data_IF_782153143501
#
_entry.id   IF_782153143501
#
_cell.length_a   1.000
_cell.length_b   1.000
_cell.length_c   1.000
_cell.angle_alpha   90.00
_cell.angle_beta   90.00
_cell.angle_gamma   90.00
#
_symmetry.space_group_name_H-M   'P 1'
#
loop_
_entity.id
_entity.type
_entity.pdbx_description
1 polymer ?
#
# COMPACT_ATOMS: atom_id res chain seq x y z
N UNK A 1 67.65 -11.57 -16.40
CA UNK A 1 66.89 -10.62 -16.55
C UNK A 1 65.68 -11.00 -17.64
N UNK A 2 64.28 -10.74 -17.38
CA UNK A 2 63.25 -10.20 -18.50
C UNK A 2 62.25 -11.86 -18.70
N UNK A 3 62.02 -12.49 -17.99
CA UNK A 3 60.59 -13.25 -17.96
C UNK A 3 59.70 -13.36 -16.49
N UNK A 4 59.61 -12.48 -15.75
CA UNK A 4 58.95 -12.73 -14.57
C UNK A 4 57.85 -11.76 -14.22
N UNK A 5 57.54 -10.74 -15.00
CA UNK A 5 56.84 -9.65 -14.76
C UNK A 5 55.40 -9.33 -15.54
N UNK A 6 55.07 -10.48 -16.21
CA UNK A 6 53.84 -10.34 -17.16
C UNK A 6 52.62 -10.80 -16.91
N UNK A 7 52.60 -11.33 -16.14
CA UNK A 7 51.29 -12.34 -15.25
C UNK A 7 50.44 -11.90 -14.34
N UNK A 8 50.43 -11.13 -13.47
CA UNK A 8 50.70 -10.70 -12.45
C UNK A 8 49.24 -9.20 -12.29
N UNK A 9 48.91 -8.65 -13.53
CA UNK A 9 48.39 -7.70 -14.16
C UNK A 9 47.14 -7.91 -14.51
N UNK A 10 47.05 -9.13 -15.68
CA UNK A 10 45.30 -9.69 -15.68
C UNK A 10 44.39 -9.66 -14.80
N UNK A 11 45.17 -10.23 -13.55
CA UNK A 11 44.30 -10.76 -12.61
C UNK A 11 43.51 -9.59 -11.22
N UNK A 12 44.32 -8.42 -11.65
CA UNK A 12 43.76 -6.91 -11.08
C UNK A 12 42.83 -6.26 -11.62
N UNK A 13 42.82 -6.59 -13.16
CA UNK A 13 41.14 -5.67 -14.04
C UNK A 13 40.49 -6.69 -13.89
N UNK A 14 40.16 -7.79 -13.85
CA UNK A 14 38.84 -8.13 -13.34
C UNK A 14 38.25 -7.70 -12.15
N UNK A 15 38.95 -7.86 -10.89
CA UNK A 15 38.46 -6.99 -9.66
C UNK A 15 37.88 -6.13 -9.51
N UNK A 16 38.60 -5.22 -10.34
CA UNK A 16 38.17 -3.72 -10.29
C UNK A 16 36.98 -3.33 -10.94
N UNK A 17 36.71 -3.94 -12.03
CA UNK A 17 35.51 -3.86 -13.15
C UNK A 17 34.11 -4.65 -12.85
N UNK A 18 34.45 -6.05 -12.11
CA UNK A 18 33.27 -6.80 -11.11
C UNK A 18 32.74 -6.42 -9.97
N UNK A 19 33.93 -5.80 -9.30
CA UNK A 19 33.26 -5.09 -7.84
C UNK A 19 32.33 -4.03 -7.74
N UNK A 20 32.24 -3.44 -8.80
CA UNK A 20 30.82 -2.01 -8.72
C UNK A 20 29.73 -2.34 -9.08
N UNK A 21 29.76 -3.76 -9.79
CA UNK A 21 28.99 -4.44 -10.35
C UNK A 21 28.15 -5.39 -9.76
N UNK A 22 28.64 -6.10 -8.93
CA UNK A 22 28.09 -6.79 -7.88
C UNK A 22 27.60 -6.23 -7.15
N UNK A 23 28.38 -5.01 -6.27
CA UNK A 23 27.74 -3.95 -5.33
C UNK A 23 26.74 -3.01 -5.78
N UNK A 24 26.34 -3.04 -7.13
CA UNK A 24 25.08 -2.46 -7.60
C UNK A 24 24.11 -3.48 -7.60
N UNK A 25 24.55 -4.72 -8.25
CA UNK A 25 23.29 -5.80 -7.97
C UNK A 25 22.93 -6.30 -6.67
N UNK A 26 23.54 -6.29 -5.66
CA UNK A 26 23.68 -6.82 -4.24
C UNK A 26 22.73 -4.98 -3.60
N UNK A 27 23.08 -3.94 -4.16
CA UNK A 27 22.27 -2.89 -4.02
C UNK A 27 20.98 -2.71 -4.64
N UNK A 28 20.71 -3.05 -5.62
CA UNK A 28 19.65 -3.29 -6.28
C UNK A 28 18.45 -4.13 -5.70
N UNK A 29 19.24 -5.60 -5.55
CA UNK A 29 18.49 -6.64 -4.47
C UNK A 29 17.60 -5.59 -3.23
N UNK A 30 18.89 -5.29 -2.30
CA UNK A 30 18.19 -4.63 -1.62
C UNK A 30 17.71 -3.52 -1.43
N UNK A 31 17.38 -2.88 -2.43
CA UNK A 31 16.62 -2.00 -2.83
C UNK A 31 15.06 -2.44 -3.07
N UNK A 32 14.95 -3.34 -3.73
CA UNK A 32 13.82 -4.00 -4.28
C UNK A 32 12.93 -4.88 -2.51
N UNK A 33 13.95 -5.28 -1.97
CA UNK A 33 13.13 -5.89 -0.82
C UNK A 33 12.86 -4.55 0.19
N UNK A 34 13.70 -3.58 0.32
CA UNK A 34 13.26 -2.09 1.09
C UNK A 34 11.54 -1.81 0.55
N UNK A 35 11.46 -1.49 -0.76
CA UNK A 35 10.56 -1.16 -1.21
C UNK A 35 9.29 -2.59 -1.32
N UNK A 36 9.68 -3.64 -1.43
CA UNK A 36 8.71 -4.99 -0.76
C UNK A 36 7.72 -4.08 0.51
N UNK A 37 9.33 -4.37 1.25
CA UNK A 37 8.84 -4.10 2.91
C UNK A 37 8.17 -2.60 3.27
N UNK A 38 8.52 -1.62 2.43
CA UNK A 38 7.56 0.17 2.57
C UNK A 38 6.23 -0.66 2.00
N UNK A 39 6.17 -0.99 0.91
CA UNK A 39 4.63 -1.39 0.65
C UNK A 39 4.10 -2.20 1.67
N UNK A 40 4.58 -3.19 1.85
CA UNK A 40 3.92 -4.21 2.91
C UNK A 40 3.42 -3.04 4.29
N UNK A 41 4.33 -2.49 4.69
CA UNK A 41 4.06 -1.66 6.24
C UNK A 41 3.09 -0.73 5.65
N UNK A 42 3.20 -0.16 4.64
CA UNK A 42 1.73 0.92 3.91
C UNK A 42 0.73 0.08 3.70
N UNK A 43 0.80 -1.08 3.69
CA UNK A 43 -0.44 -1.65 3.72
C UNK A 43 -1.45 -2.22 5.42
N UNK A 44 -0.31 -2.16 6.07
CA UNK A 44 -0.35 -2.45 7.17
C UNK A 44 -1.46 -1.59 7.80
N UNK A 45 -0.51 0.11 7.60
CA UNK A 45 -1.16 0.47 8.37
C UNK A 45 -2.59 1.17 7.83
N UNK A 46 -2.61 1.11 6.42
CA UNK A 46 -3.68 1.35 5.71
C UNK A 46 -4.82 0.67 6.47
N UNK A 47 -4.33 -0.93 6.52
CA UNK A 47 -5.52 -1.64 7.31
C UNK A 47 -6.46 -1.45 8.30
N UNK A 48 -5.14 -0.94 9.44
CA UNK A 48 -4.97 -0.23 10.73
C UNK A 48 -6.19 0.80 10.42
N UNK A 49 -5.88 1.77 9.61
CA UNK A 49 -6.70 3.05 9.08
C UNK A 49 -8.29 2.77 8.69
N UNK A 50 -8.63 1.73 8.08
CA UNK A 50 -9.43 1.57 7.96
C UNK A 50 -10.22 0.59 8.37
N UNK A 51 -10.05 -0.21 9.98
CA UNK A 51 -10.67 -0.68 10.81
C UNK A 51 -10.84 0.58 11.91
N UNK A 52 -10.08 1.32 11.89
CA UNK A 52 -10.76 2.67 12.83
C UNK A 52 -12.08 3.38 11.96
N UNK A 53 -11.87 3.51 10.94
CA UNK A 53 -12.77 4.09 9.98
C UNK A 53 -14.10 3.46 10.31
N UNK A 54 -13.83 2.18 10.08
CA UNK A 54 -15.56 0.93 10.37
C UNK A 54 -15.52 1.09 11.98
N UNK A 55 -15.09 1.35 12.89
CA UNK A 55 -15.23 1.45 13.94
C UNK A 55 -16.24 2.92 14.47
N UNK A 56 -15.22 3.89 13.66
CA UNK A 56 -16.37 5.17 13.77
C UNK A 56 -17.87 5.15 13.00
N UNK A 57 -17.90 4.76 11.96
CA UNK A 57 -18.67 4.63 11.17
C UNK A 57 -19.99 4.12 12.02
N UNK A 58 -19.33 2.44 13.00
CA UNK A 58 -20.66 1.58 13.22
C UNK A 58 -20.82 2.39 14.41
N UNK A 59 -20.11 3.35 15.08
CA UNK A 59 -20.43 3.81 16.46
C UNK A 59 -21.61 5.05 15.60
N UNK A 60 -21.37 5.95 14.95
CA UNK A 60 -22.08 6.68 14.80
C UNK A 60 -23.75 5.94 14.39
N UNK A 61 -23.72 5.38 13.50
CA UNK A 61 -24.74 4.32 13.41
C UNK A 61 -25.63 3.76 14.17
N UNK A 62 -24.94 3.00 15.21
CA UNK A 62 -25.45 3.05 16.84
C UNK A 62 -25.99 3.79 17.51
N UNK A 63 -25.18 5.09 17.44
CA UNK A 63 -25.83 6.23 18.35
C UNK A 63 -27.23 6.57 17.24
N UNK A 64 -27.15 7.14 16.07
CA UNK A 64 -28.61 6.94 15.49
C UNK A 64 -29.59 5.96 15.52
N UNK A 65 -28.99 4.78 15.90
CA UNK A 65 -29.79 4.08 16.17
C UNK A 65 -30.70 4.36 17.45
N UNK A 66 -29.65 4.02 18.34
CA UNK A 66 -30.38 4.81 19.55
C UNK A 66 -31.33 5.89 19.78
N UNK A 67 -31.10 6.60 18.98
CA UNK A 67 -31.70 8.02 18.86
C UNK A 67 -32.64 8.21 18.42
N UNK A 68 -32.86 7.32 17.12
CA UNK A 68 -34.79 7.00 16.67
C UNK A 68 -34.96 5.67 17.21
N UNK A 69 -34.52 4.73 18.30
CA UNK A 69 -35.08 3.61 19.27
C UNK A 69 -36.04 4.30 20.46
N UNK A 70 -34.85 5.78 21.13
CA UNK A 70 -35.95 6.83 21.99
C UNK A 70 -37.34 7.50 21.51
N UNK A 71 -36.92 8.19 20.69
CA UNK A 71 -37.89 8.42 19.83
C UNK A 71 -39.10 7.61 19.23
N UNK A 72 -38.54 6.95 18.56
CA UNK A 72 -40.05 5.99 18.21
C UNK A 72 -40.47 5.40 19.39
N UNK A 73 -39.77 5.03 20.96
CA UNK A 73 -40.34 4.39 22.02
C UNK A 73 -40.91 5.29 22.38
N UNK A 74 -40.49 6.97 22.58
CA UNK A 74 -41.54 8.08 23.05
C UNK A 74 -43.12 8.67 22.18
N UNK A 75 -42.73 8.06 20.80
CA UNK A 75 -44.24 8.15 20.19
C UNK A 75 -45.23 6.78 20.90
N UNK A 76 -44.53 5.66 20.60
CA UNK A 76 -45.16 4.38 21.92
C UNK A 76 -46.11 4.84 23.09
N UNK A 77 -45.06 5.46 23.81
CA UNK A 77 -45.53 6.16 25.00
C UNK A 77 -46.86 6.74 24.97
N UNK A 78 -46.89 7.69 23.82
CA UNK A 78 -47.56 8.91 23.39
C UNK A 78 -49.11 8.00 22.88
N UNK A 79 -49.10 7.30 22.09
CA UNK A 79 -49.98 6.98 21.50
C UNK A 79 -50.51 5.71 22.52
N UNK A 80 -50.15 4.89 23.28
CA UNK A 80 -50.37 4.40 24.31
C UNK A 80 -51.46 5.37 25.39
N UNK A 81 -50.94 6.72 25.13
CA UNK A 81 -51.40 7.32 26.32
C UNK A 81 -52.77 7.75 25.99
N UNK A 82 -52.98 8.20 24.95
CA UNK A 82 -54.00 8.50 24.08
C UNK A 82 -54.94 7.72 23.88
N UNK A 83 -54.49 6.39 23.39
CA UNK A 83 -55.47 5.28 23.26
C UNK A 83 -56.03 4.92 24.61
N UNK A 84 -55.29 4.80 25.87
CA UNK A 84 -56.15 4.75 26.86
C UNK A 84 -56.92 5.76 27.37
N UNK A 85 -56.61 7.03 26.94
CA UNK A 85 -57.56 8.13 27.17
C UNK A 85 -59.30 7.63 26.69
N UNK A 86 -59.48 6.91 25.88
CA UNK A 86 -60.45 6.91 24.53
C UNK A 86 -61.12 5.41 24.59
N UNK A 87 -62.21 6.09 25.52
CA UNK A 87 -63.19 4.54 25.45
C UNK A 87 -63.30 3.19 24.61
N UNK A 88 -63.63 3.91 23.25
CA UNK A 88 -63.73 3.02 21.92
C UNK A 88 -62.57 3.66 20.70
N UNK A 89 -61.13 2.81 21.05
CA UNK A 89 -60.18 3.12 20.26
C UNK A 89 -60.68 2.87 18.79
N UNK A 90 -60.57 3.72 17.68
CA UNK A 90 -60.33 3.58 16.33
C UNK A 90 -59.37 2.30 15.68
N UNK A 91 -60.19 1.71 14.88
CA UNK A 91 -58.95 1.06 14.30
C UNK A 91 -58.31 1.41 13.38
N UNK A 92 -57.62 2.28 12.98
CA UNK A 92 -56.94 2.93 12.22
C UNK A 92 -55.67 3.56 14.34
N UNK A 93 -56.71 4.21 14.89
CA UNK A 93 -55.31 4.25 16.16
C UNK A 93 -54.70 3.15 16.48
N UNK A 94 -55.45 2.02 16.71
CA UNK A 94 -54.90 0.82 17.17
C UNK A 94 -53.63 0.44 16.03
N UNK A 95 -54.07 0.54 14.68
CA UNK A 95 -53.01 0.02 13.89
C UNK A 95 -51.78 0.81 13.62
N UNK A 96 -51.96 2.33 13.81
CA UNK A 96 -50.73 3.30 13.95
C UNK A 96 -50.32 2.84 15.30
N UNK A 97 -50.77 2.35 16.51
CA UNK A 97 -49.72 2.41 17.61
C UNK A 97 -48.87 0.45 17.72
N UNK A 98 -49.61 -0.27 17.07
CA UNK A 98 -49.17 -1.77 16.55
C UNK A 98 -47.78 -1.15 15.61
N UNK A 99 -47.91 -0.47 14.92
CA UNK A 99 -46.55 -0.01 13.83
C UNK A 99 -45.67 0.51 14.74
N UNK A 100 -46.29 1.91 15.14
CA UNK A 100 -45.26 2.30 16.25
C UNK A 100 -44.39 1.59 17.23
N UNK A 101 -45.18 0.65 17.86
CA UNK A 101 -44.47 -0.53 18.51
C UNK A 101 -43.08 -1.40 18.04
N UNK A 102 -43.85 -1.67 16.31
CA UNK A 102 -43.15 -2.71 15.56
C UNK A 102 -41.86 -2.09 15.19
N UNK A 103 -41.82 -0.59 14.89
CA UNK A 103 -40.84 0.19 14.58
C UNK A 103 -40.07 0.26 15.25
N UNK A 104 -40.35 0.43 16.43
CA UNK A 104 -39.31 0.43 17.95
C UNK A 104 -39.15 -0.81 18.15
N UNK A 105 -39.21 -2.01 17.96
CA UNK A 105 -38.45 -2.97 18.06
C UNK A 105 -37.51 -3.34 17.32
N UNK A 106 -37.81 -2.58 16.25
CA UNK A 106 -37.10 -3.14 14.73
C UNK A 106 -35.69 -2.18 15.51
N UNK A 107 -35.77 -1.26 15.53
CA UNK A 107 -34.52 0.00 16.14
C UNK A 107 -33.61 -1.16 17.27
N UNK A 108 -34.45 -1.28 18.28
CA UNK A 108 -34.02 -1.94 19.42
C UNK A 108 -33.16 -3.44 18.75
N UNK A 109 -33.54 -3.96 18.06
CA UNK A 109 -32.81 -5.04 17.17
C UNK A 109 -31.95 -4.34 16.86
N UNK A 110 -31.46 -3.93 15.65
CA UNK A 110 -30.82 -3.32 14.79
C UNK A 110 -29.56 -2.65 16.00
N UNK A 111 -29.84 -1.72 17.26
CA UNK A 111 -29.06 -1.00 17.73
C UNK A 111 -28.31 -2.17 19.02
N UNK A 112 -28.84 -3.20 19.32
CA UNK A 112 -28.26 -4.54 19.76
C UNK A 112 -27.36 -4.94 18.58
N UNK A 113 -27.79 -5.31 17.35
CA UNK A 113 -26.16 -5.82 16.41
C UNK A 113 -25.24 -5.06 16.25
N UNK A 114 -26.13 -3.26 16.21
CA UNK A 114 -24.41 -2.45 16.03
C UNK A 114 -23.78 -2.44 17.26
N UNK A 115 -24.37 -3.02 18.10
CA UNK A 115 -23.79 -2.77 19.79
C UNK A 115 -22.77 -3.96 20.13
N UNK A 116 -23.36 -5.28 19.62
CA UNK A 116 -22.39 -6.27 19.39
C UNK A 116 -21.08 -6.26 18.29
N UNK A 117 -21.89 -5.67 17.33
CA UNK A 117 -20.38 -5.40 16.01
C UNK A 117 -19.51 -4.80 16.64
N UNK A 118 -19.79 -3.50 17.33
CA UNK A 118 -19.09 -2.48 17.93
C UNK A 118 -18.08 -3.13 19.06
N UNK A 119 -18.88 -3.85 19.66
CA UNK A 119 -17.89 -4.73 20.49
C UNK A 119 -16.77 -5.20 20.09
N UNK A 120 -17.14 -5.96 19.07
CA UNK A 120 -16.37 -7.05 18.32
C UNK A 120 -14.81 -6.29 17.76
N UNK A 121 -15.49 -5.21 16.98
CA UNK A 121 -14.26 -4.21 16.20
C UNK A 121 -13.60 -3.42 17.81
N UNK A 122 -13.91 -3.82 18.40
CA UNK A 122 -13.02 -2.83 20.22
C UNK A 122 -11.57 -3.71 19.88
N UNK A 123 -12.62 -5.32 19.99
CA UNK A 123 -11.54 -6.13 20.68
C UNK A 123 -10.38 -6.49 19.68
N UNK A 124 -10.68 -6.57 18.38
CA UNK A 124 -10.34 -6.62 17.28
C UNK A 124 -8.85 -5.20 16.78
N UNK A 125 -9.70 -3.92 17.49
CA UNK A 125 -8.54 -2.73 17.56
C UNK A 125 -7.30 -2.99 19.19
N UNK A 126 -8.30 -3.52 20.12
CA UNK A 126 -7.40 -3.58 20.84
C UNK A 126 -6.15 -4.78 20.91
N UNK A 127 -6.69 -5.69 19.72
CA UNK A 127 -5.75 -7.05 19.34
C UNK A 127 -4.63 -6.35 18.84
N UNK A 128 -4.94 -5.06 17.64
CA UNK A 128 -3.89 -4.54 17.27
C UNK A 128 -2.96 -3.47 17.58
N UNK A 129 -3.25 -3.53 18.87
CA UNK A 129 -2.19 -2.04 19.52
C UNK A 129 -3.48 -1.10 20.06
N UNK A 130 -4.17 -1.06 19.11
CA UNK A 130 -5.36 0.56 19.04
C UNK A 130 -6.21 0.33 20.35
N UNK A 131 -5.67 1.66 20.82
CA UNK A 131 -6.83 2.04 22.07
C UNK A 131 -7.92 2.89 21.62
N UNK A 132 -8.99 2.51 21.40
CA UNK A 132 -10.45 3.07 21.61
C UNK A 132 -10.62 4.25 22.01
N UNK A 133 -9.60 4.32 23.55
CA UNK A 133 -10.05 5.60 24.37
C UNK A 133 -9.29 7.07 23.81
N UNK A 134 -7.87 6.67 22.80
CA UNK A 134 -7.59 7.84 22.30
C UNK A 134 -7.95 7.36 20.58
N UNK A 135 -8.92 7.39 20.19
CA UNK A 135 -8.98 7.03 18.93
C UNK A 135 -8.88 7.96 17.71
N UNK A 136 -9.14 9.43 18.19
CA UNK A 136 -8.95 10.55 17.19
C UNK A 136 -7.60 10.86 17.26
N UNK A 137 -6.67 10.35 18.05
CA UNK A 137 -5.40 11.01 18.49
C UNK A 137 -4.81 9.71 17.57
N UNK A 138 -4.90 8.75 18.05
CA UNK A 138 -4.39 7.60 17.07
C UNK A 138 -4.20 7.34 15.60
N UNK A 139 -5.78 8.01 15.18
CA UNK A 139 -6.05 8.18 13.64
C UNK A 139 -5.38 9.57 12.86
N UNK A 140 -4.92 10.90 14.14
CA UNK A 140 -4.42 11.42 13.63
C UNK A 140 -2.67 11.31 13.25
N UNK A 141 -2.23 10.41 14.13
CA UNK A 141 -0.58 9.72 13.96
C UNK A 141 -0.84 9.09 12.68
N UNK A 142 -1.60 7.54 12.83
CA UNK A 142 -1.98 6.81 11.78
C UNK A 142 -1.66 7.64 10.17
N UNK A 143 -2.78 8.89 10.13
CA UNK A 143 -2.56 9.13 9.03
C UNK A 143 -1.43 10.29 8.46
N UNK A 144 -0.83 10.67 9.26
CA UNK A 144 0.84 10.91 9.38
C UNK A 144 1.54 10.07 8.81
N UNK A 145 1.58 9.50 9.80
CA UNK A 145 2.73 8.02 9.46
C UNK A 145 2.32 7.16 7.76
N UNK A 146 0.88 7.05 7.60
CA UNK A 146 0.83 6.76 6.22
C UNK A 146 0.84 7.65 5.25
N UNK A 147 1.23 9.03 5.38
CA UNK A 147 1.98 10.17 4.49
C UNK A 147 2.87 9.93 4.21
N UNK A 148 3.74 9.91 5.21
CA UNK A 148 5.40 10.00 5.70
C UNK A 148 5.80 8.37 4.77
N UNK A 149 5.27 7.65 5.21
CA UNK A 149 5.33 6.42 4.43
C UNK A 149 5.04 6.53 3.24
N UNK A 150 3.72 7.02 2.47
CA UNK A 150 4.31 7.25 1.27
C UNK A 150 4.88 8.26 0.46
N UNK A 151 5.37 9.36 1.32
CA UNK A 151 6.37 9.68 0.56
C UNK A 151 7.93 9.06 0.40
N UNK A 152 8.32 8.22 1.21
CA UNK A 152 9.19 7.38 1.62
C UNK A 152 9.00 6.51 0.44
N UNK A 153 7.99 6.01 0.25
CA UNK A 153 7.67 4.96 -1.34
C UNK A 153 7.66 5.42 -2.54
N UNK A 154 7.51 6.46 -2.39
CA UNK A 154 7.82 7.36 -4.16
C UNK A 154 9.16 7.85 -4.39
N UNK A 155 9.93 8.24 -2.90
CA UNK A 155 11.76 8.48 -3.15
C UNK A 155 12.29 7.22 -3.34
N UNK A 156 11.63 6.00 -3.21
CA UNK A 156 12.20 4.67 -3.02
C UNK A 156 11.97 4.09 -4.40
N UNK A 157 10.75 4.35 -5.22
CA UNK A 157 10.27 3.89 -6.25
C UNK A 157 11.29 5.24 -7.41
N UNK A 158 10.93 5.64 -7.04
CA UNK A 158 12.38 7.18 -8.10
C UNK A 158 13.61 7.12 -7.85
N UNK A 159 13.88 6.10 -6.87
CA UNK A 159 15.64 5.93 -7.24
C UNK A 159 15.66 4.34 -7.38
N UNK A 160 14.84 3.55 -7.70
CA UNK A 160 15.14 2.49 -7.99
C UNK A 160 14.72 2.61 -9.53
N UNK A 161 13.96 3.22 -10.11
CA UNK A 161 13.85 3.95 -11.35
C UNK A 161 14.95 4.35 -12.18
N UNK A 162 15.84 4.76 -11.36
CA UNK A 162 17.08 5.54 -11.58
C UNK A 162 18.26 4.65 -12.05
N UNK A 163 18.14 3.91 -10.57
CA UNK A 163 18.96 2.67 -10.91
C UNK A 163 19.10 1.52 -12.22
N UNK A 164 17.75 1.58 -11.78
CA UNK A 164 16.91 0.84 -13.45
C UNK A 164 17.64 1.08 -14.77
N UNK A 165 16.94 2.81 -14.89
CA UNK A 165 17.79 3.43 -16.30
C UNK A 165 18.96 3.30 -16.70
N UNK A 166 19.81 3.37 -15.57
CA UNK A 166 21.62 3.60 -15.65
C UNK A 166 21.89 2.59 -15.83
N UNK A 167 21.31 0.77 -15.03
CA UNK A 167 21.58 -0.65 -15.72
C UNK A 167 21.16 -0.57 -16.94
N UNK A 168 20.32 -0.54 -17.30
CA UNK A 168 19.92 -0.66 -19.12
C UNK A 168 21.29 0.39 -19.68
N UNK A 169 20.85 1.54 -19.57
CA UNK A 169 22.22 2.04 -20.32
C UNK A 169 23.48 1.85 -20.16
N UNK A 170 24.24 1.34 -19.25
CA UNK A 170 25.29 0.49 -19.26
C UNK A 170 25.27 -0.87 -19.81
N UNK A 171 24.52 -1.54 -19.72
CA UNK A 171 23.88 -3.56 -20.55
C UNK A 171 24.08 -2.67 -21.79
N UNK A 172 23.23 -1.93 -22.33
CA UNK A 172 23.54 -1.51 -23.99
C UNK A 172 24.94 -0.93 -24.55
N UNK A 173 25.97 0.10 -23.06
CA UNK A 173 27.06 -0.01 -23.83
C UNK A 173 28.26 -0.81 -23.42
N UNK A 174 28.13 -1.77 -22.60
CA UNK A 174 28.77 -3.21 -22.44
C UNK A 174 28.67 -4.12 -23.97
N UNK A 175 27.25 -4.10 -24.42
CA UNK A 175 26.98 -4.99 -25.49
C UNK A 175 27.27 -3.93 -26.42
N UNK A 176 27.46 -3.04 -26.68
CA UNK A 176 28.21 -2.34 -28.23
C UNK A 176 29.40 -2.55 -28.20
N UNK A 177 30.38 -2.38 -26.97
CA UNK A 177 31.70 -2.55 -26.48
C UNK A 177 31.96 -4.13 -27.13
N UNK A 178 31.39 -5.29 -26.23
CA UNK A 178 31.46 -6.69 -26.77
C UNK A 178 31.35 -6.50 -28.05
N UNK A 179 30.46 -6.09 -28.83
CA UNK A 179 30.25 -6.20 -30.26
C UNK A 179 31.50 -5.72 -31.05
N UNK A 180 32.16 -4.40 -30.30
CA UNK A 180 33.23 -3.74 -31.28
C UNK A 180 34.50 -5.02 -31.03
N UNK A 181 34.59 -5.40 -29.71
CA UNK A 181 35.56 -5.62 -29.49
C UNK A 181 36.26 -6.85 -30.09
N UNK A 182 34.91 -7.94 -30.10
CA UNK A 182 34.43 -9.07 -31.24
C UNK A 182 34.48 -8.99 -32.69
N UNK A 183 34.46 -7.53 -33.42
CA UNK A 183 34.66 -7.22 -34.43
C UNK A 183 36.66 -7.22 -34.96
N UNK A 184 36.60 -6.61 -33.55
CA UNK A 184 38.40 -6.20 -33.67
C UNK A 184 38.91 -7.67 -33.60
N UNK A 185 38.80 -8.51 -32.40
CA UNK A 185 39.26 -9.85 -32.13
C UNK A 185 39.07 -10.97 -33.26
N UNK A 186 38.29 -10.61 -33.68
CA UNK A 186 38.21 -11.54 -35.12
C UNK A 186 38.93 -11.19 -35.76
N UNK A 187 39.27 -9.70 -36.42
CA UNK A 187 40.10 -8.78 -37.39
C UNK A 187 41.37 -9.11 -37.04
N UNK A 188 41.93 -8.70 -35.89
CA UNK A 188 43.32 -9.57 -35.00
C UNK A 188 43.70 -10.93 -35.04
N UNK A 189 42.65 -12.00 -34.72
CA UNK A 189 42.75 -13.31 -34.42
C UNK A 189 42.84 -14.06 -36.07
N UNK A 190 42.16 -13.29 -37.68
CA UNK A 190 42.24 -13.49 -38.44
C UNK A 190 43.11 -12.51 -39.21
N UNK A 191 44.44 -12.28 -38.52
CA UNK A 191 45.53 -11.81 -38.88
C UNK A 191 46.43 -12.65 -40.08
N UNK A 192 46.27 -12.32 -41.65
CA UNK A 192 47.05 -12.38 -42.40
C UNK A 192 46.18 -11.45 -44.33
N UNK A 193 44.69 -11.39 -44.22
CA UNK A 193 44.23 -11.41 -45.20
C UNK A 193 43.05 -10.80 -45.55
N UNK A 194 42.47 -9.75 -44.57
CA UNK A 194 41.50 -8.52 -45.49
C UNK A 194 42.11 -7.00 -45.21
N UNK A 195 42.08 -6.60 -46.61
CA UNK A 195 42.28 -5.60 -46.88
C UNK A 195 41.00 -4.51 -46.56
N UNK A 196 41.57 -3.45 -46.94
CA UNK A 196 40.56 -2.57 -46.74
C UNK A 196 39.68 -2.02 -47.25
N UNK A 197 38.06 -2.19 -46.81
CA UNK A 197 37.24 -1.88 -47.83
C UNK A 197 36.00 -1.44 -47.27
N UNK A 198 36.37 0.51 -46.94
CA UNK A 198 35.40 1.15 -47.25
C UNK A 198 35.21 2.14 -46.55
N UNK A 199 36.38 2.91 -46.71
CA UNK A 199 36.27 4.38 -46.11
C UNK A 199 35.18 5.32 -46.85
N UNK A 200 34.12 5.10 -46.94
CA UNK A 200 33.21 6.63 -47.47
C UNK A 200 33.43 7.99 -47.03
N UNK A 201 34.60 8.55 -47.95
CA UNK A 201 34.59 10.51 -47.33
C UNK A 201 34.67 10.67 -49.15
N UNK A 202 33.12 10.96 -49.79
CA UNK A 202 33.01 11.13 -51.10
C UNK A 202 31.99 12.82 -50.66
N UNK A 203 33.05 13.31 -50.71
CA UNK A 203 32.31 15.37 -51.06
C UNK A 203 32.71 15.13 -52.66
N UNK A 204 31.53 15.76 -53.27
CA UNK A 204 31.88 16.55 -54.26
C UNK A 204 30.00 16.30 -55.26
#
# INVERSE_FOLDING_TARGET
MSKDLRLQVILSAVDKFTKPLRGAQDSNKKLAETLRRSRQELKELNNQAKQIDGFKKTKQSLDAANNAYQKATEKVSQLSRELSSVQNPTKAQSREFERAKSAAAKLKMEAGTLSVSLQRQREALKNSGISTRQLSQAQTRLNSDISSANQRLQQQEQQLKRVANQERRMSAAKDGYQRTMDVRNKMAGAGAGMTAAGVGIGYA
#
